data_IF_013722262859
#
_entry.id   IF_013722262859
#
_cell.length_a   1.000
_cell.length_b   1.000
_cell.length_c   1.000
_cell.angle_alpha   90.00
_cell.angle_beta   90.00
_cell.angle_gamma   90.00
#
_symmetry.space_group_name_H-M   'P 1'
#
loop_
_entity.id
_entity.type
_entity.pdbx_description
1 polymer ?
#
# COMPACT_ATOMS: atom_id res chain seq x y z
N UNK A 1 49.68 29.48 -44.62
CA UNK A 1 50.81 28.70 -44.49
C UNK A 1 50.11 27.81 -43.18
N UNK A 2 50.00 26.62 -43.18
CA UNK A 2 50.02 25.62 -42.53
C UNK A 2 51.08 25.44 -41.05
N UNK A 3 50.77 25.46 -40.01
CA UNK A 3 51.62 24.53 -39.23
C UNK A 3 50.91 24.31 -37.96
N UNK A 4 50.31 23.19 -37.68
CA UNK A 4 49.70 22.34 -36.54
C UNK A 4 50.87 21.86 -35.91
N UNK A 5 50.79 21.54 -34.76
CA UNK A 5 51.47 20.93 -33.57
C UNK A 5 50.62 21.41 -32.21
N UNK A 6 49.92 20.82 -31.64
CA UNK A 6 49.72 19.55 -31.00
C UNK A 6 50.26 19.48 -29.83
N UNK A 7 49.87 19.24 -28.84
CA UNK A 7 50.49 18.58 -27.09
C UNK A 7 49.67 19.81 -25.77
N UNK A 8 49.14 19.74 -24.58
CA UNK A 8 48.40 18.68 -24.30
C UNK A 8 47.69 19.29 -23.25
N UNK A 9 46.14 19.29 -22.91
CA UNK A 9 45.44 19.10 -21.65
C UNK A 9 45.62 20.31 -21.19
N UNK A 10 44.71 20.65 -20.48
CA UNK A 10 43.55 21.49 -19.25
C UNK A 10 42.26 20.89 -19.29
N UNK A 11 41.79 19.88 -18.44
CA UNK A 11 40.81 19.80 -17.63
C UNK A 11 39.69 20.62 -18.14
N UNK A 12 38.63 19.96 -18.50
CA UNK A 12 37.20 20.33 -18.58
C UNK A 12 36.77 19.32 -17.67
N UNK A 13 36.23 20.23 -16.56
CA UNK A 13 35.65 19.90 -15.15
C UNK A 13 34.06 19.25 -15.65
N UNK A 14 34.95 17.11 -15.98
CA UNK A 14 33.57 16.27 -15.71
C UNK A 14 33.07 16.18 -13.95
N UNK A 15 32.14 17.12 -13.37
CA UNK A 15 31.57 17.36 -12.51
C UNK A 15 30.51 15.87 -12.41
N UNK A 16 31.43 14.38 -12.61
CA UNK A 16 30.63 13.85 -12.24
C UNK A 16 30.25 13.39 -10.79
N UNK A 17 29.46 14.25 -9.74
CA UNK A 17 29.24 14.24 -8.85
C UNK A 17 28.00 13.39 -8.40
N UNK A 18 27.94 11.98 -7.70
CA UNK A 18 26.67 11.58 -7.23
C UNK A 18 25.44 10.94 -8.25
N UNK A 19 25.85 10.41 -8.95
CA UNK A 19 24.82 8.91 -8.55
C UNK A 19 24.78 8.12 -7.69
N UNK A 20 24.48 7.86 -6.38
CA UNK A 20 24.44 7.05 -5.39
C UNK A 20 22.96 7.47 -5.02
N UNK A 21 21.86 7.39 -5.66
CA UNK A 21 20.27 7.46 -5.30
C UNK A 21 20.45 5.72 -5.31
N UNK A 22 21.05 5.14 -4.05
CA UNK A 22 20.60 3.72 -3.34
C UNK A 22 19.08 4.71 -2.70
N UNK A 23 17.84 5.04 -3.38
CA UNK A 23 16.90 5.21 -2.56
C UNK A 23 15.75 4.07 -3.07
N UNK A 24 16.12 2.49 -2.33
CA UNK A 24 15.36 1.72 -2.44
C UNK A 24 15.43 1.22 -1.15
N UNK A 25 15.51 1.63 0.38
CA UNK A 25 15.02 1.28 1.21
C UNK A 25 13.53 0.71 0.76
N UNK A 26 13.14 -0.59 0.54
CA UNK A 26 12.07 -1.20 0.72
C UNK A 26 11.82 -1.02 2.13
N UNK A 27 11.32 -0.04 2.61
CA UNK A 27 10.31 0.17 3.17
C UNK A 27 8.94 -0.86 3.13
N UNK A 28 8.86 -1.62 3.85
CA UNK A 28 7.47 -2.48 4.20
C UNK A 28 6.45 -1.36 3.38
N UNK A 29 5.78 -1.70 2.27
CA UNK A 29 5.29 -0.17 1.27
C UNK A 29 4.07 -0.33 2.42
N UNK A 30 3.68 1.00 2.09
CA UNK A 30 2.24 1.32 1.75
C UNK A 30 1.65 0.26 1.61
N UNK A 31 0.88 -0.93 1.95
CA UNK A 31 0.04 -1.83 1.23
C UNK A 31 -0.64 -1.28 0.19
N UNK A 32 -0.10 -2.13 -0.78
CA UNK A 32 -0.85 -1.31 -2.46
C UNK A 32 -2.74 -0.73 -2.05
N UNK A 33 -2.51 0.76 -1.88
CA UNK A 33 -3.94 1.13 -1.64
C UNK A 33 -4.20 1.13 -2.76
N UNK A 34 -3.38 2.00 -3.71
CA UNK A 34 -3.83 2.35 -5.41
C UNK A 34 -4.31 1.08 -5.91
N UNK A 35 -3.92 -0.26 -5.79
CA UNK A 35 -4.53 -1.43 -6.34
C UNK A 35 -5.93 -2.18 -5.43
N UNK A 36 -5.63 -1.57 -4.37
CA UNK A 36 -7.04 -2.40 -3.36
C UNK A 36 -8.30 -1.37 -4.21
N UNK A 37 -7.78 -0.16 -4.45
CA UNK A 37 -9.02 0.98 -4.52
C UNK A 37 -9.65 0.47 -5.96
N UNK A 38 -8.69 0.38 -6.82
CA UNK A 38 -8.84 0.20 -7.95
C UNK A 38 -9.71 -1.29 -8.32
N UNK A 39 -9.09 -2.54 -7.31
CA UNK A 39 -9.99 -3.76 -7.21
C UNK A 39 -11.14 -3.60 -6.62
N UNK A 40 -11.71 -2.55 -5.64
CA UNK A 40 -12.82 -2.51 -5.19
C UNK A 40 -13.59 -1.52 -6.22
N UNK A 41 -13.21 -0.55 -7.00
CA UNK A 41 -13.64 0.19 -7.90
C UNK A 41 -14.18 -0.95 -9.19
N UNK A 42 -13.61 -1.54 -9.96
CA UNK A 42 -13.73 -2.78 -10.74
C UNK A 42 -15.01 -3.72 -10.34
N UNK A 43 -15.04 -4.46 -9.30
CA UNK A 43 -16.04 -4.91 -8.70
C UNK A 43 -17.31 -4.42 -7.92
N UNK A 44 -16.81 -3.49 -7.42
CA UNK A 44 -18.26 -2.43 -7.11
C UNK A 44 -18.43 -1.84 -7.66
N UNK A 45 -18.02 -1.01 -8.61
CA UNK A 45 -18.48 0.17 -10.03
C UNK A 45 -18.38 1.06 -9.17
N UNK A 46 -17.61 1.31 -8.08
CA UNK A 46 -18.20 2.69 -7.60
C UNK A 46 -17.84 3.84 -8.43
N UNK A 47 -18.15 4.79 -8.23
CA UNK A 47 -18.09 6.34 -8.97
C UNK A 47 -17.08 7.14 -8.13
N UNK A 48 -16.87 7.97 -8.94
CA UNK A 48 -15.58 8.31 -8.62
C UNK A 48 -15.29 9.54 -7.33
N UNK A 49 -16.63 9.82 -6.85
CA UNK A 49 -16.96 10.12 -4.98
C UNK A 49 -16.54 8.72 -4.12
N UNK A 50 -16.95 7.63 -4.36
CA UNK A 50 -16.83 6.67 -3.81
C UNK A 50 -15.58 6.34 -4.00
N UNK A 51 -15.04 6.20 -4.74
CA UNK A 51 -13.64 5.99 -5.20
C UNK A 51 -12.51 6.78 -3.77
N UNK A 52 -12.70 7.78 -4.29
CA UNK A 52 -12.28 9.04 -3.38
C UNK A 52 -12.73 8.62 -1.43
N UNK A 53 -13.64 8.24 -1.38
CA UNK A 53 -13.88 8.17 0.14
C UNK A 53 -13.15 6.42 0.59
N UNK A 54 -13.27 5.46 -0.59
CA UNK A 54 -12.98 4.17 0.13
C UNK A 54 -11.04 4.52 0.23
N UNK A 55 -10.62 5.15 -0.47
CA UNK A 55 -9.57 5.35 -0.30
C UNK A 55 -8.67 6.39 0.51
N UNK A 56 -10.07 7.18 1.03
CA UNK A 56 -9.79 7.75 2.28
C UNK A 56 -9.71 6.90 3.17
N UNK A 57 -10.36 6.30 3.68
CA UNK A 57 -10.79 5.37 4.26
C UNK A 57 -9.69 4.32 4.41
N UNK A 58 -9.45 3.77 3.73
CA UNK A 58 -7.89 2.97 3.73
C UNK A 58 -6.86 3.68 4.05
N UNK A 59 -6.68 4.55 3.60
CA UNK A 59 -5.36 5.54 3.93
C UNK A 59 -5.75 5.72 5.42
N UNK A 60 -6.41 6.38 6.15
CA UNK A 60 -6.55 6.36 7.41
C UNK A 60 -6.13 5.21 7.90
N UNK A 61 -6.72 4.04 7.33
CA UNK A 61 -6.95 2.57 8.29
C UNK A 61 -5.38 2.36 8.37
N UNK A 62 -5.13 2.72 7.45
CA UNK A 62 -3.42 2.23 7.49
C UNK A 62 -2.42 3.09 8.06
N UNK A 63 -2.33 3.85 7.85
CA UNK A 63 -2.00 5.19 9.09
C UNK A 63 -1.93 4.86 10.77
N UNK A 64 -3.34 4.21 10.88
CA UNK A 64 -3.58 3.97 12.67
C UNK A 64 -2.76 2.38 12.81
N UNK A 65 -2.85 1.36 11.84
CA UNK A 65 -2.44 0.53 11.70
C UNK A 65 -0.61 0.87 12.02
N UNK A 66 -0.13 1.46 11.35
CA UNK A 66 1.59 1.94 11.39
C UNK A 66 1.55 2.16 13.14
N UNK A 67 1.10 3.36 13.58
CA UNK A 67 0.80 3.77 14.79
C UNK A 67 0.78 2.45 16.03
N UNK A 68 -0.62 1.74 15.81
CA UNK A 68 -0.57 0.57 16.70
C UNK A 68 0.15 -0.37 16.29
N UNK A 69 0.93 -0.83 15.36
CA UNK A 69 1.97 -1.45 15.60
C UNK A 69 3.63 -0.58 16.17
N UNK A 70 3.66 0.90 16.23
CA UNK A 70 4.82 1.18 16.86
C UNK A 70 4.63 0.88 18.72
N UNK A 71 3.37 1.25 18.74
CA UNK A 71 2.75 1.25 20.06
C UNK A 71 2.76 -0.16 20.52
N UNK A 72 2.35 -0.90 19.89
CA UNK A 72 2.70 -2.76 20.23
C UNK A 72 3.47 -3.50 20.73
N UNK A 73 4.90 -2.64 20.59
CA UNK A 73 6.10 -3.04 21.16
C UNK A 73 6.25 -4.66 20.00
N UNK A 74 5.75 -4.94 19.20
CA UNK A 74 6.07 -6.20 18.64
C UNK A 74 5.21 -6.87 19.18
N UNK A 75 4.60 -7.06 20.11
CA UNK A 75 3.33 -8.27 20.61
C UNK A 75 2.64 -8.28 19.77
N UNK A 76 2.73 -9.72 19.05
CA UNK A 76 1.98 -10.16 17.84
C UNK A 76 0.22 -10.46 17.90
N UNK A 77 0.21 -10.98 19.77
CA UNK A 77 -1.66 -11.33 19.84
C UNK A 77 -2.10 -9.98 20.24
N UNK A 78 -1.62 -9.04 20.65
CA UNK A 78 -2.11 -7.81 20.56
C UNK A 78 -2.23 -7.26 19.06
N UNK A 79 -1.22 -7.32 17.87
CA UNK A 79 -1.45 -6.84 17.16
C UNK A 79 -2.76 -7.79 16.12
N UNK A 80 -2.54 -8.34 16.35
CA UNK A 80 -3.88 -9.36 15.72
C UNK A 80 -5.06 -8.85 16.12
N UNK A 81 -5.40 -8.82 17.54
CA UNK A 81 -6.79 -8.42 18.35
C UNK A 81 -6.91 -6.92 17.37
N UNK A 82 -5.94 -5.56 17.31
CA UNK A 82 -6.02 -4.32 16.84
C UNK A 82 -6.33 -4.20 15.54
N UNK A 83 -5.45 -5.44 14.59
CA UNK A 83 -5.71 -5.76 12.86
C UNK A 83 -7.21 -5.96 13.04
N UNK A 84 -8.05 -6.94 13.57
CA UNK A 84 -9.06 -7.53 13.41
C UNK A 84 -10.39 -6.37 13.30
N UNK A 85 -9.96 -5.28 14.62
CA UNK A 85 -10.64 -4.00 14.86
C UNK A 85 -10.31 -3.32 13.57
N UNK A 86 -9.62 -2.77 13.33
CA UNK A 86 -9.33 -1.79 12.32
C UNK A 86 -9.58 -2.07 11.17
N UNK A 87 -9.95 -3.24 10.90
CA UNK A 87 -10.54 -4.04 9.36
C UNK A 87 -12.05 -3.89 9.49
N UNK A 88 -12.65 -4.25 10.85
CA UNK A 88 -13.95 -4.03 11.02
C UNK A 88 -14.55 -2.59 10.53
N UNK A 89 -13.85 -1.55 11.41
CA UNK A 89 -13.90 -0.09 11.52
C UNK A 89 -13.75 0.11 9.92
N UNK A 90 -13.17 -0.47 9.21
CA UNK A 90 -12.96 -0.19 7.90
C UNK A 90 -13.84 -0.17 6.98
N UNK A 91 -14.35 -1.46 7.42
CA UNK A 91 -15.53 -2.26 6.38
C UNK A 91 -17.04 -1.56 6.71
N UNK A 92 -17.20 -1.23 7.93
CA UNK A 92 -18.02 0.08 8.33
C UNK A 92 -18.28 0.91 7.31
N UNK A 93 -17.20 1.75 7.97
CA UNK A 93 -16.80 3.30 7.09
C UNK A 93 -17.65 2.59 5.25
N UNK A 94 -16.38 1.49 5.31
CA UNK A 94 -16.58 1.24 3.24
C UNK A 94 -18.34 0.91 3.17
N UNK A 95 -18.88 0.33 4.12
CA UNK A 95 -20.55 0.00 3.62
C UNK A 95 -21.14 1.34 3.60
N UNK A 96 -21.12 2.00 4.33
CA UNK A 96 -21.80 3.56 4.60
C UNK A 96 -21.42 4.37 3.36
N UNK A 97 -20.47 4.18 2.57
CA UNK A 97 -20.51 5.22 1.65
C UNK A 97 -21.00 4.24 0.37
N UNK A 98 -21.28 3.01 0.64
CA UNK A 98 -22.11 2.28 -0.82
C UNK A 98 -23.45 1.97 -0.76
N UNK A 99 -24.18 1.63 -2.23
CA UNK A 99 -25.24 2.13 -2.18
C UNK A 99 -25.90 0.68 -1.88
N UNK A 100 -26.92 0.48 -1.60
CA UNK A 100 -27.69 -0.75 -1.37
C UNK A 100 -26.96 -2.15 -2.59
N UNK A 101 -27.05 -1.21 -4.00
CA UNK A 101 -27.15 -2.47 -4.71
C UNK A 101 -25.41 -2.99 -4.58
N UNK A 102 -24.70 -2.34 -3.97
CA UNK A 102 -23.19 -2.68 -3.94
C UNK A 102 -22.79 -3.25 -2.51
N UNK A 103 -23.78 -3.16 -1.59
CA UNK A 103 -23.64 -3.73 -0.41
C UNK A 103 -23.05 -5.54 -0.40
N UNK A 104 -24.17 -6.10 -1.43
CA UNK A 104 -24.04 -7.16 -1.57
C UNK A 104 -22.68 -7.96 -1.84
N UNK A 105 -22.16 -7.09 -3.25
CA UNK A 105 -21.15 -7.52 -3.79
C UNK A 105 -19.74 -6.95 -3.21
N UNK A 106 -19.76 -6.20 -2.47
CA UNK A 106 -18.98 -6.05 -0.90
C UNK A 106 -18.57 -7.34 0.04
N UNK A 107 -19.93 -7.50 0.20
CA UNK A 107 -19.95 -8.67 1.23
C UNK A 107 -19.17 -9.66 1.25
N UNK A 108 -19.82 -10.27 -0.28
CA UNK A 108 -18.76 -11.44 -0.91
C UNK A 108 -17.28 -11.44 -1.28
N UNK A 109 -17.17 -10.08 -1.34
CA UNK A 109 -15.86 -9.43 -1.09
C UNK A 109 -14.96 -9.82 0.49
N UNK A 110 -15.63 -9.51 1.57
CA UNK A 110 -15.29 -9.74 2.51
C UNK A 110 -14.96 -11.21 2.83
N UNK A 111 -16.13 -11.75 2.52
CA UNK A 111 -16.00 -13.67 2.65
C UNK A 111 -14.73 -14.19 1.60
N UNK A 112 -14.65 -13.42 0.39
CA UNK A 112 -13.15 -14.14 -0.22
C UNK A 112 -12.07 -13.65 0.76
N UNK A 113 -11.97 -12.26 1.16
CA UNK A 113 -10.74 -11.83 1.68
C UNK A 113 -10.47 -13.29 3.08
N UNK A 114 -11.49 -13.13 3.60
CA UNK A 114 -11.64 -13.81 5.37
C UNK A 114 -10.99 -15.21 4.39
N UNK A 115 -11.68 -15.87 3.77
CA UNK A 115 -11.02 -16.86 3.25
C UNK A 115 -9.77 -17.06 2.69
N UNK A 116 -8.95 -16.47 1.94
CA UNK A 116 -7.56 -16.27 1.88
C UNK A 116 -7.24 -15.57 2.91
N UNK A 117 -7.47 -14.69 3.73
CA UNK A 117 -6.76 -14.80 4.98
C UNK A 117 -6.63 -16.60 5.79
N UNK A 118 -7.72 -16.84 5.75
CA UNK A 118 -7.76 -18.37 6.95
C UNK A 118 -6.64 -19.37 5.67
N UNK A 119 -6.86 -19.26 4.59
CA UNK A 119 -5.86 -20.24 3.97
C UNK A 119 -4.58 -19.99 4.52
N UNK A 120 -3.98 -18.73 4.12
CA UNK A 120 -2.60 -18.41 4.66
C UNK A 120 -2.05 -18.44 5.68
N UNK A 121 -3.09 -18.35 6.41
CA UNK A 121 -2.83 -19.08 8.11
C UNK A 121 -3.02 -20.19 7.71
N UNK A 122 -3.92 -21.47 7.11
CA UNK A 122 -3.48 -22.92 7.53
C UNK A 122 -2.20 -23.14 6.98
N UNK A 123 -1.91 -22.48 5.69
CA UNK A 123 -0.22 -22.68 5.20
C UNK A 123 1.01 -22.31 5.99
N UNK A 124 1.04 -21.46 6.65
CA UNK A 124 1.25 -21.16 7.55
C UNK A 124 1.85 -22.03 9.06
N UNK A 125 1.09 -22.55 9.39
CA UNK A 125 0.59 -23.49 10.51
C UNK A 125 0.43 -24.82 10.17
N UNK A 126 -0.03 -25.51 9.04
CA UNK A 126 0.19 -26.70 8.55
C UNK A 126 0.76 -27.20 8.11
N UNK A 127 2.53 -26.64 8.20
CA UNK A 127 3.65 -27.69 7.78
C UNK A 127 4.07 -28.39 9.47
#
# INVERSE_FOLDING_TARGET
MKKMRWVYTAVLLVFIVSRSVTASAQGVGLADIDGSVKKLKERLTLDSLQEQQVRTIMTETQAQLKKDRDESGGDRRKMFGILRERIAEMDGKIEAVLTDAQKPKYADYKKERDEEARERMRERFGR
#
